data_IF_878207696441
#
_entry.id   IF_878207696441
#
_cell.length_a   1.000
_cell.length_b   1.000
_cell.length_c   1.000
_cell.angle_alpha   90.00
_cell.angle_beta   90.00
_cell.angle_gamma   90.00
#
_symmetry.space_group_name_H-M   'P 1'
#
loop_
_entity.id
_entity.type
_entity.pdbx_description
1 polymer ?
#
# COMPACT_ATOMS: atom_id res chain seq x y z
N UNK A 1 -1.43 -13.25 9.83
CA UNK A 1 -1.59 -14.15 8.77
C UNK A 1 -1.36 -15.63 10.16
N UNK A 2 -2.04 -16.81 9.90
CA UNK A 2 -1.57 -18.08 10.39
C UNK A 2 -0.05 -18.27 10.07
N UNK A 3 0.89 -18.67 10.89
CA UNK A 3 2.19 -19.24 10.62
C UNK A 3 2.27 -20.45 10.56
N UNK A 4 1.47 -21.10 10.33
CA UNK A 4 1.26 -22.62 9.92
C UNK A 4 0.74 -22.51 8.43
N UNK A 5 0.17 -21.37 7.74
CA UNK A 5 -0.14 -21.08 6.23
C UNK A 5 0.72 -20.28 5.62
N UNK A 6 1.57 -19.85 6.59
CA UNK A 6 2.70 -18.62 6.15
C UNK A 6 3.47 -19.14 4.30
N UNK A 7 3.31 -20.50 3.94
CA UNK A 7 3.86 -20.24 2.80
C UNK A 7 2.83 -20.30 1.58
N UNK A 8 1.64 -20.91 2.14
CA UNK A 8 0.64 -21.05 0.78
C UNK A 8 0.09 -19.21 0.96
N UNK A 9 -0.18 -18.24 2.09
CA UNK A 9 -0.26 -16.64 1.69
C UNK A 9 0.89 -16.40 1.34
N UNK A 10 2.03 -16.98 1.34
CA UNK A 10 3.09 -15.91 -0.23
C UNK A 10 3.30 -16.55 -0.95
N UNK A 11 2.90 -17.88 -1.59
CA UNK A 11 2.53 -18.38 -3.34
C UNK A 11 0.87 -17.59 -3.42
N UNK A 12 -0.11 -17.47 -2.57
CA UNK A 12 -1.09 -16.35 -3.12
C UNK A 12 -0.63 -15.23 -3.74
N UNK A 13 0.35 -14.35 -2.69
CA UNK A 13 0.94 -13.02 -2.94
C UNK A 13 1.74 -12.75 -4.15
N UNK A 14 2.67 -13.78 -4.13
CA UNK A 14 3.55 -13.71 -5.09
C UNK A 14 2.88 -14.23 -6.63
N UNK A 15 1.52 -14.60 -6.57
CA UNK A 15 1.19 -14.90 -8.12
C UNK A 15 -0.05 -13.77 -7.94
N UNK A 16 -0.47 -12.91 -6.88
CA UNK A 16 -1.03 -11.31 -7.15
C UNK A 16 -0.28 -10.09 -7.23
N UNK A 17 0.90 -10.71 -6.77
CA UNK A 17 1.90 -9.21 -7.31
C UNK A 17 2.44 -9.64 -8.92
N UNK A 18 2.54 -10.53 -9.44
CA UNK A 18 2.99 -10.95 -11.19
C UNK A 18 1.71 -10.83 -11.73
N UNK A 19 0.44 -10.86 -11.45
CA UNK A 19 -0.87 -10.42 -12.40
C UNK A 19 -1.00 -9.12 -12.03
N UNK A 20 -0.85 -8.20 -11.16
CA UNK A 20 -0.97 -6.99 -10.60
C UNK A 20 0.00 -5.92 -11.14
N UNK A 21 1.48 -6.16 -11.67
CA UNK A 21 2.21 -5.45 -12.20
C UNK A 21 1.72 -4.57 -13.03
N UNK A 22 1.22 -4.85 -14.19
CA UNK A 22 0.70 -3.78 -15.40
C UNK A 22 -0.54 -2.32 -14.53
N UNK A 23 -0.92 -3.21 -13.91
CA UNK A 23 -2.09 -2.14 -12.84
C UNK A 23 -1.53 -1.73 -11.69
N UNK A 24 0.27 -1.78 -11.57
CA UNK A 24 0.49 -0.68 -10.71
C UNK A 24 1.36 0.07 -11.73
N UNK A 25 1.84 -0.46 -12.74
CA UNK A 25 2.58 0.43 -13.67
C UNK A 25 1.31 1.80 -14.20
N UNK A 26 0.38 1.16 -14.68
CA UNK A 26 -0.39 2.21 -15.25
C UNK A 26 -1.26 3.09 -14.34
N UNK A 27 -2.01 2.40 -13.31
CA UNK A 27 -2.93 2.91 -12.20
C UNK A 27 -2.48 3.20 -10.60
N UNK A 28 -1.22 3.08 -10.33
CA UNK A 28 -1.47 3.83 -9.09
C UNK A 28 -0.26 4.93 -9.17
N UNK A 29 -0.08 5.64 -8.22
CA UNK A 29 1.47 6.99 -7.81
C UNK A 29 2.35 6.38 -7.32
N UNK A 30 1.68 5.40 -6.03
CA UNK A 30 2.90 4.74 -5.79
C UNK A 30 2.43 3.22 -4.91
N UNK A 31 2.78 2.36 -4.84
CA UNK A 31 2.12 0.80 -4.05
C UNK A 31 3.60 0.61 -3.27
N UNK A 32 3.66 0.39 -1.63
CA UNK A 32 4.34 0.24 -1.02
C UNK A 32 3.86 -1.65 -0.17
N UNK A 33 4.82 -2.77 -0.30
CA UNK A 33 4.08 -3.72 0.25
C UNK A 33 5.47 -4.45 1.15
N UNK A 34 4.94 -4.97 2.56
CA UNK A 34 6.32 -5.48 3.19
C UNK A 34 5.73 -6.09 4.37
N UNK A 35 6.58 -6.61 5.07
CA UNK A 35 6.48 -7.04 6.30
C UNK A 35 6.42 -6.47 7.48
N UNK A 36 5.85 -6.21 8.32
CA UNK A 36 5.78 -5.21 9.73
C UNK A 36 7.09 -5.64 10.82
N UNK A 37 7.33 -5.34 11.76
CA UNK A 37 8.14 -5.88 12.96
C UNK A 37 7.20 -6.76 13.30
N UNK A 38 6.35 -7.67 13.12
CA UNK A 38 5.62 -8.73 13.57
C UNK A 38 6.00 -9.48 12.29
N UNK A 39 6.68 -10.64 12.14
CA UNK A 39 7.11 -11.52 10.87
C UNK A 39 5.74 -11.78 9.85
N UNK A 40 4.70 -12.05 10.86
CA UNK A 40 3.51 -12.84 10.23
C UNK A 40 1.76 -11.55 10.02
N UNK A 41 3.03 -10.54 10.00
CA UNK A 41 1.92 -9.15 9.50
C UNK A 41 2.24 -8.80 8.29
N UNK A 42 1.65 -8.61 7.07
CA UNK A 42 1.98 -8.23 5.74
C UNK A 42 0.98 -6.97 5.95
N UNK A 43 1.44 -5.98 5.40
CA UNK A 43 0.85 -4.41 5.28
C UNK A 43 1.30 -4.00 3.32
N UNK A 44 0.15 -3.43 3.10
CA UNK A 44 0.25 -2.71 1.66
C UNK A 44 -0.29 -1.16 2.03
N UNK A 45 0.66 -0.64 1.20
CA UNK A 45 0.00 0.72 1.21
C UNK A 45 -0.36 1.38 -0.30
N UNK A 46 -1.25 1.81 -1.11
CA UNK A 46 -1.38 2.04 -2.47
C UNK A 46 -2.36 3.43 -2.55
N UNK A 47 -1.48 3.95 -3.36
CA UNK A 47 -2.40 5.56 -3.92
C UNK A 47 -2.77 4.87 -5.00
N UNK A 48 -3.68 5.39 -5.58
CA UNK A 48 -4.12 4.63 -7.37
C UNK A 48 -4.55 6.13 -7.66
N UNK A 49 -4.47 5.76 -9.01
CA UNK A 49 -4.60 7.33 -9.62
C UNK A 49 -6.17 7.59 -9.90
N UNK A 50 -7.24 6.56 -10.07
CA UNK A 50 -8.67 6.82 -9.80
C UNK A 50 -8.94 5.09 -9.25
N UNK A 51 -10.06 5.68 -8.91
CA UNK A 51 -11.29 4.02 -7.75
C UNK A 51 -11.44 3.19 -9.11
N UNK A 52 -11.77 4.00 -10.43
CA UNK A 52 -12.04 3.00 -11.13
C UNK A 52 -11.55 2.62 -12.11
N UNK A 53 -9.96 2.60 -11.96
CA UNK A 53 -9.16 1.60 -12.27
C UNK A 53 -9.12 0.59 -11.24
N UNK A 54 -8.61 0.86 -10.00
CA UNK A 54 -8.65 -0.30 -8.73
C UNK A 54 -9.98 -1.06 -8.96
N UNK A 55 -11.00 -0.61 -9.17
CA UNK A 55 -12.13 -2.02 -9.10
C UNK A 55 -12.32 -2.81 -10.45
N UNK A 56 -11.74 -1.99 -11.65
CA UNK A 56 -11.26 -2.83 -12.72
C UNK A 56 -10.58 -4.09 -12.30
N UNK A 57 -9.59 -4.28 -11.56
CA UNK A 57 -8.46 -5.22 -11.36
C UNK A 57 -9.46 -5.73 -10.29
N UNK A 58 -10.02 -5.48 -9.27
CA UNK A 58 -10.73 -6.08 -8.06
C UNK A 58 -11.95 -6.94 -9.10
N UNK A 59 -12.74 -6.97 -10.31
CA UNK A 59 -13.50 -7.54 -10.76
C UNK A 59 -12.48 -9.18 -11.24
N UNK A 60 -11.52 -8.75 -11.72
CA UNK A 60 -11.05 -9.82 -12.29
C UNK A 60 -10.97 -11.05 -11.50
N UNK A 61 -10.78 -12.27 -12.17
CA UNK A 61 -11.10 -13.77 -11.33
C UNK A 61 -9.88 -13.77 -10.72
N UNK A 62 -8.86 -13.84 -11.19
CA UNK A 62 -7.22 -14.19 -10.47
C UNK A 62 -7.37 -13.15 -9.26
N UNK A 63 -7.73 -11.80 -9.28
CA UNK A 63 -7.67 -11.13 -8.35
C UNK A 63 -8.83 -11.70 -6.83
N UNK A 64 -10.17 -12.15 -7.45
CA UNK A 64 -10.81 -12.55 -6.68
C UNK A 64 -10.52 -13.90 -5.91
N UNK A 65 -9.60 -14.82 -7.11
CA UNK A 65 -9.59 -15.61 -6.21
C UNK A 65 -7.87 -15.90 -5.11
N UNK A 66 -6.84 -15.24 -5.51
CA UNK A 66 -5.75 -14.56 -4.99
C UNK A 66 -6.15 -14.43 -3.58
N UNK A 67 -6.85 -13.05 -3.30
CA UNK A 67 -7.42 -12.81 -2.45
C UNK A 67 -7.94 -13.83 -1.11
N UNK A 68 -8.75 -13.81 -1.99
CA UNK A 68 -9.19 -15.39 -1.05
C UNK A 68 -8.78 -16.06 -0.48
N UNK A 69 -7.47 -16.39 -1.20
CA UNK A 69 -6.59 -17.45 -0.58
C UNK A 69 -5.82 -16.80 0.19
N UNK A 70 -5.65 -15.57 0.56
CA UNK A 70 -4.35 -14.96 1.35
C UNK A 70 -5.41 -14.76 2.45
N UNK A 71 -6.91 -14.29 2.35
CA UNK A 71 -7.73 -13.90 3.50
C UNK A 71 -8.01 -15.37 4.35
N UNK A 72 -8.22 -16.55 3.53
CA UNK A 72 -8.11 -17.84 4.35
C UNK A 72 -6.77 -18.19 5.04
N UNK A 73 -5.88 -17.51 5.03
CA UNK A 73 -4.29 -17.59 5.72
C UNK A 73 -4.32 -16.81 6.59
N UNK A 74 -5.55 -15.94 6.98
CA UNK A 74 -5.36 -14.74 7.94
C UNK A 74 -5.80 -15.31 9.04
N UNK A 75 -5.05 -15.11 10.51
CA UNK A 75 -5.84 -15.57 11.80
C UNK A 75 -7.34 -14.43 12.38
N UNK A 76 -6.92 -13.52 12.02
CA UNK A 76 -7.64 -12.63 12.47
C UNK A 76 -7.96 -11.94 10.76
N UNK A 77 -9.63 -10.63 10.97
CA UNK A 77 -9.69 -10.10 9.88
C UNK A 77 -8.69 -8.98 9.19
N UNK A 78 -8.56 -8.80 7.94
CA UNK A 78 -7.62 -8.23 7.17
C UNK A 78 -8.68 -6.62 7.40
N UNK A 79 -7.96 -5.73 7.88
CA UNK A 79 -8.05 -4.55 7.68
C UNK A 79 -8.16 -3.52 6.85
N UNK A 80 -8.20 -2.74 6.61
CA UNK A 80 -8.29 -1.40 5.38
C UNK A 80 -8.40 -0.35 5.81
N UNK A 81 -8.01 0.51 5.28
CA UNK A 81 -8.34 2.22 5.84
C UNK A 81 -8.36 2.96 4.91
N UNK A 82 -9.26 3.74 4.42
CA UNK A 82 -9.25 4.24 2.95
C UNK A 82 -9.01 5.84 3.46
N UNK A 83 -7.72 6.58 2.61
CA UNK A 83 -7.36 8.40 3.07
C UNK A 83 -7.66 8.58 1.63
N UNK A 84 -8.88 9.57 2.11
CA UNK A 84 -8.68 10.81 0.85
C UNK A 84 -8.31 11.85 0.88
N UNK A 85 -7.49 12.32 0.10
CA UNK A 85 -6.59 13.85 0.22
C UNK A 85 -7.36 14.73 0.21
N UNK A 86 -8.71 14.52 0.06
CA UNK A 86 -9.53 15.82 -0.27
C UNK A 86 -10.36 16.10 1.12
N UNK A 87 -10.92 14.76 1.55
CA UNK A 87 -11.92 14.71 2.83
C UNK A 87 -11.61 14.26 3.94
N UNK A 88 -10.32 14.68 4.48
CA UNK A 88 -9.25 13.99 6.01
C UNK A 88 -8.58 15.61 6.25
N UNK A 89 -8.69 15.78 7.77
CA UNK A 89 -7.92 16.55 8.24
C UNK A 89 -6.94 16.94 7.69
N UNK A 90 -7.03 18.48 7.03
CA UNK A 90 -5.20 18.76 6.55
C UNK A 90 -4.81 19.10 7.35
N UNK A 91 -4.38 18.54 8.75
CA UNK A 91 -3.37 19.44 9.68
C UNK A 91 -1.60 19.04 9.44
N UNK A 92 -1.75 17.72 8.78
CA UNK A 92 -0.68 17.39 7.95
C UNK A 92 0.00 18.16 7.39
N UNK A 93 -0.35 19.46 6.32
CA UNK A 93 -0.07 20.35 5.67
C UNK A 93 0.79 21.32 6.06
N UNK A 94 -0.09 21.51 8.34
CA UNK A 94 0.40 22.12 8.75
C UNK A 94 1.68 21.96 9.78
N UNK A 95 1.23 20.85 10.02
CA UNK A 95 2.80 20.13 10.47
C UNK A 95 4.12 20.27 9.60
N UNK A 96 4.23 19.98 8.69
CA UNK A 96 4.91 19.86 7.71
C UNK A 96 4.59 20.96 6.59
N UNK A 97 4.89 22.55 6.52
CA UNK A 97 4.46 23.36 5.69
C UNK A 97 5.23 23.49 4.36
N UNK A 98 4.82 23.59 3.02
CA UNK A 98 5.71 23.53 2.07
C UNK A 98 6.85 25.07 2.48
N UNK A 99 8.20 25.13 1.83
CA UNK A 99 9.15 25.46 1.61
C UNK A 99 10.16 24.99 2.94
N UNK A 100 10.86 25.17 3.50
CA UNK A 100 12.42 24.73 3.75
C UNK A 100 12.23 23.34 4.78
N UNK A 101 12.72 22.20 4.67
CA UNK A 101 11.74 20.79 5.69
C UNK A 101 12.65 21.51 6.93
N UNK A 102 11.81 20.98 7.86
CA UNK A 102 12.40 21.15 9.32
C UNK A 102 12.72 19.78 9.72
N UNK A 103 12.76 18.52 8.91
CA UNK A 103 12.70 17.08 9.57
C UNK A 103 14.18 16.34 9.30
N UNK A 104 14.80 16.96 7.57
CA UNK A 104 15.91 16.81 6.73
C UNK A 104 16.94 17.77 6.91
N UNK A 105 18.40 17.27 6.91
CA UNK A 105 19.39 17.58 7.72
C UNK A 105 19.86 18.55 6.54
N UNK A 106 19.79 19.83 7.02
CA UNK A 106 20.64 20.96 5.94
C UNK A 106 21.80 20.54 5.95
N UNK A 107 22.06 20.52 4.73
CA UNK A 107 23.88 20.64 4.65
C UNK A 107 24.55 22.03 3.87
N UNK A 108 25.80 21.77 3.65
CA UNK A 108 26.38 23.20 3.47
C UNK A 108 25.61 23.91 1.98
N UNK A 109 25.48 23.17 1.23
CA UNK A 109 25.06 23.45 -0.19
C UNK A 109 23.22 22.99 -0.43
N UNK A 110 22.85 22.08 -0.19
CA UNK A 110 21.43 21.25 -0.31
C UNK A 110 20.46 21.93 0.43
N UNK A 111 19.35 22.01 0.42
CA UNK A 111 18.16 22.58 1.43
C UNK A 111 17.02 21.63 0.82
N UNK A 112 16.81 20.86 1.61
CA UNK A 112 14.84 20.39 1.71
C UNK A 112 13.89 20.89 0.79
N UNK A 113 13.38 20.73 0.25
CA UNK A 113 12.09 21.87 -0.03
C UNK A 113 10.98 21.06 -0.38
N UNK A 114 9.88 20.97 1.10
CA UNK A 114 8.53 20.68 0.53
C UNK A 114 7.74 21.74 -0.50
N UNK A 115 7.15 20.59 -1.32
CA UNK A 115 6.18 21.67 -2.57
C UNK A 115 4.66 21.47 -1.67
#
# INVERSE_FOLDING_TARGET
>A
MDPARRDDFIAALEELARNAEPWYEEGCNFAFHGWARNPNQWVAIASWKSEDFVNRMRQTDWYKDTQQRMLDCSSDAMVMEQFSGMNVDRSVFEQYPAGSSQVHMKTKTLDVTFL
#
